data_IF_353995861010
#
_entry.id   IF_353995861010
#
_cell.length_a   1.000
_cell.length_b   1.000
_cell.length_c   1.000
_cell.angle_alpha   90.00
_cell.angle_beta   90.00
_cell.angle_gamma   90.00
#
_symmetry.space_group_name_H-M   'P 1'
#
loop_
_entity.id
_entity.type
_entity.pdbx_description
1 polymer ?
#
# COMPACT_ATOMS: atom_id res chain seq x y z
N UNK A 1 -18.73 -1.43 -15.37
CA UNK A 1 -16.76 -1.01 -16.18
C UNK A 1 -16.09 -2.73 -15.71
N UNK A 2 -15.19 -2.88 -16.60
CA UNK A 2 -14.05 -4.25 -15.59
C UNK A 2 -13.29 -3.41 -15.29
N UNK A 3 -12.88 -3.89 -14.14
CA UNK A 3 -11.52 -3.73 -13.53
C UNK A 3 -10.25 -4.10 -14.24
N UNK A 4 -9.34 -2.95 -14.73
CA UNK A 4 -7.96 -3.55 -14.88
C UNK A 4 -7.21 -4.22 -14.15
N UNK A 5 -7.92 -4.85 -13.45
CA UNK A 5 -6.84 -5.69 -12.54
C UNK A 5 -7.17 -7.48 -12.51
N UNK A 6 -5.92 -8.01 -11.95
CA UNK A 6 -6.34 -9.66 -12.26
C UNK A 6 -7.74 -10.01 -11.16
N UNK A 7 -8.65 -11.27 -12.14
CA UNK A 7 -9.91 -11.50 -11.78
C UNK A 7 -9.94 -11.68 -10.11
N UNK A 8 -8.87 -12.40 -9.20
CA UNK A 8 -8.76 -12.34 -7.84
C UNK A 8 -9.10 -10.94 -7.42
N UNK A 9 -8.47 -10.02 -7.52
CA UNK A 9 -8.44 -9.03 -6.63
C UNK A 9 -9.50 -7.95 -7.09
N UNK A 10 -10.19 -8.21 -8.34
CA UNK A 10 -11.64 -7.91 -8.64
C UNK A 10 -12.76 -8.07 -7.54
N UNK A 11 -12.38 -9.36 -8.34
CA UNK A 11 -13.65 -10.41 -6.67
C UNK A 11 -13.66 -9.86 -5.57
N UNK A 12 -12.34 -9.80 -5.17
CA UNK A 12 -11.82 -9.06 -3.74
C UNK A 12 -12.13 -7.71 -3.20
N UNK A 13 -12.54 -6.65 -4.30
CA UNK A 13 -12.63 -5.53 -4.20
C UNK A 13 -14.34 -5.64 -4.16
N UNK A 14 -15.14 -6.58 -5.43
CA UNK A 14 -16.48 -6.59 -5.16
C UNK A 14 -17.37 -6.86 -4.06
N UNK A 15 -16.51 -8.20 -3.30
CA UNK A 15 -16.72 -8.65 -1.95
C UNK A 15 -16.29 -7.57 -1.16
N UNK A 16 -15.88 -6.61 -1.29
CA UNK A 16 -15.40 -5.65 0.19
C UNK A 16 -16.55 -4.17 0.49
N UNK A 17 -17.27 -4.02 -0.72
CA UNK A 17 -18.48 -3.09 -0.77
C UNK A 17 -19.65 -4.19 0.42
N UNK A 18 -19.68 -5.44 -0.04
CA UNK A 18 -20.59 -6.10 1.19
C UNK A 18 -20.27 -5.90 2.69
N UNK A 19 -19.11 -5.95 2.71
CA UNK A 19 -18.34 -6.66 3.91
C UNK A 19 -17.80 -4.84 4.63
N UNK A 20 -18.12 -3.78 3.68
CA UNK A 20 -17.67 -2.87 4.42
C UNK A 20 -16.60 -2.28 4.57
N UNK A 21 -15.85 -2.89 4.33
CA UNK A 21 -14.34 -2.50 4.24
C UNK A 21 -13.41 -2.19 2.68
N UNK A 22 -13.96 -1.50 1.60
CA UNK A 22 -13.97 -1.24 0.45
C UNK A 22 -12.88 -0.32 0.54
N UNK A 23 -12.21 0.76 1.76
CA UNK A 23 -11.43 1.83 1.78
C UNK A 23 -10.09 1.18 2.28
N UNK A 24 -10.17 0.16 2.91
CA UNK A 24 -8.54 -0.58 3.44
C UNK A 24 -8.20 -1.21 2.24
N UNK A 25 -9.11 -2.50 1.73
CA UNK A 25 -9.28 -3.09 0.61
C UNK A 25 -8.63 -2.41 -0.78
N UNK A 26 -9.58 -1.08 -1.39
CA UNK A 26 -9.02 -0.46 -2.34
C UNK A 26 -6.82 -0.07 -2.11
N UNK A 27 -6.75 0.23 -0.80
CA UNK A 27 -5.61 0.58 -0.68
C UNK A 27 -4.64 -0.59 -0.70
N UNK A 28 -5.42 -1.93 -0.28
CA UNK A 28 -4.12 -3.17 0.01
C UNK A 28 -4.22 -3.34 -1.63
N UNK A 29 -4.98 -3.57 -2.61
CA UNK A 29 -5.18 -3.65 -4.33
C UNK A 29 -4.13 -2.69 -4.58
N UNK A 30 -3.97 -1.81 -4.47
CA UNK A 30 -3.43 -0.63 -5.20
C UNK A 30 -1.68 -0.91 -4.45
N UNK A 31 -1.75 -1.37 -3.39
CA UNK A 31 -0.22 -1.49 -2.75
C UNK A 31 0.07 -2.77 -3.32
N UNK A 32 -0.88 -3.58 -3.58
CA UNK A 32 -0.14 -5.14 -4.07
C UNK A 32 0.34 -4.96 -5.65
N UNK A 33 -0.31 -3.81 -6.30
CA UNK A 33 -0.05 -3.87 -7.78
C UNK A 33 0.98 -2.93 -8.30
N UNK A 34 1.96 -2.67 -7.03
CA UNK A 34 3.29 -2.06 -7.13
C UNK A 34 4.45 -2.79 -6.54
N UNK A 35 5.02 -2.69 -7.51
CA UNK A 35 6.30 -3.50 -6.62
C UNK A 35 7.65 -2.71 -6.08
N UNK A 36 8.41 -3.36 -4.88
CA UNK A 36 9.47 -2.47 -4.73
C UNK A 36 9.30 -1.50 -3.35
N UNK A 37 7.94 -1.40 -2.35
CA UNK A 37 7.64 -1.17 -1.63
C UNK A 37 8.78 0.09 -0.98
N UNK A 38 9.16 -1.49 0.03
CA UNK A 38 10.51 -1.38 0.81
C UNK A 38 11.77 -1.46 0.16
N UNK A 39 12.64 -0.38 0.97
CA UNK A 39 14.41 -0.18 -0.03
C UNK A 39 15.12 -0.84 1.58
N UNK A 40 15.92 -1.76 0.52
CA UNK A 40 17.30 -2.32 1.84
C UNK A 40 18.54 -1.92 1.25
N UNK A 41 18.77 -1.41 1.64
CA UNK A 41 20.28 -0.96 1.65
C UNK A 41 21.52 -1.91 1.89
N UNK A 42 22.80 -2.44 1.34
CA UNK A 42 23.45 -3.32 2.07
C UNK A 42 24.28 -2.79 3.03
N UNK A 43 24.50 -1.62 3.23
CA UNK A 43 25.00 -0.84 4.37
C UNK A 43 24.53 -0.12 5.46
N UNK A 44 22.72 -0.41 5.33
CA UNK A 44 22.01 0.20 6.39
C UNK A 44 20.98 -1.04 6.70
N UNK A 45 20.80 -2.06 6.10
CA UNK A 45 20.11 -2.96 6.26
C UNK A 45 18.68 -3.27 7.72
N UNK A 46 19.98 -3.01 8.90
CA UNK A 46 20.11 -3.05 10.45
C UNK A 46 18.83 -2.12 10.05
N UNK A 47 18.75 -0.96 9.63
CA UNK A 47 18.12 0.58 10.31
C UNK A 47 16.53 0.06 9.42
N UNK A 48 16.83 -0.33 7.90
CA UNK A 48 16.03 -0.73 7.39
C UNK A 48 14.73 -2.06 7.66
N UNK A 49 15.39 -2.71 8.44
CA UNK A 49 14.60 -3.32 8.71
C UNK A 49 13.97 -3.12 10.19
N UNK A 50 15.12 -2.98 11.21
CA UNK A 50 14.00 -1.89 12.14
C UNK A 50 13.04 -1.05 11.47
N UNK A 51 13.26 -0.08 10.80
CA UNK A 51 12.00 0.78 10.43
C UNK A 51 10.56 -0.49 9.93
N UNK A 52 10.84 -0.97 8.81
CA UNK A 52 10.05 -2.09 7.88
C UNK A 52 9.30 -2.89 9.45
N UNK A 53 10.24 -3.11 10.96
CA UNK A 53 9.58 -4.10 11.85
C UNK A 53 8.25 -3.16 12.57
N UNK A 54 7.81 -1.52 12.48
CA UNK A 54 7.30 -0.60 13.05
C UNK A 54 6.22 -0.99 12.85
N UNK A 55 6.30 -1.21 10.96
CA UNK A 55 4.90 -1.60 10.57
C UNK A 55 4.35 -2.91 10.17
N UNK A 56 5.00 -3.90 10.87
CA UNK A 56 4.67 -4.99 10.90
C UNK A 56 3.28 -5.62 11.65
N UNK A 57 2.44 -6.16 11.00
CA UNK A 57 0.93 -6.48 11.43
C UNK A 57 1.23 -7.99 11.25
N UNK A 58 0.51 -8.68 13.09
CA UNK A 58 0.47 -9.69 13.07
C UNK A 58 -0.24 -10.74 12.14
N UNK A 59 -1.50 -10.42 11.78
CA UNK A 59 -2.11 -10.80 10.63
C UNK A 59 -1.83 -10.88 8.79
N UNK A 60 -0.77 -10.28 9.03
CA UNK A 60 0.09 -10.49 7.61
C UNK A 60 0.60 -9.56 6.71
N UNK A 61 1.21 -9.77 5.76
CA UNK A 61 2.05 -8.61 4.83
C UNK A 61 1.06 -7.94 3.96
N UNK A 62 -0.19 -8.25 3.92
CA UNK A 62 -1.25 -7.47 3.21
C UNK A 62 -1.83 -6.40 4.32
N UNK A 63 -2.04 -6.32 5.56
CA UNK A 63 -1.99 -5.37 6.85
C UNK A 63 -1.04 -4.54 6.95
N UNK A 64 0.45 -5.20 6.76
CA UNK A 64 1.61 -4.50 6.80
C UNK A 64 1.62 -3.31 5.80
N UNK A 65 1.14 -3.90 4.27
CA UNK A 65 1.23 -2.54 3.23
C UNK A 65 0.38 -1.63 3.60
N UNK A 66 -0.96 -1.81 4.12
CA UNK A 66 -1.92 -0.51 4.36
C UNK A 66 -1.10 0.33 5.36
N UNK A 67 -0.73 -0.23 6.77
CA UNK A 67 -0.23 0.18 7.66
C UNK A 67 0.99 1.20 7.17
N UNK A 68 1.52 1.07 5.90
CA UNK A 68 2.47 1.30 5.68
C UNK A 68 2.23 2.97 5.04
N UNK A 69 1.19 2.49 3.75
CA UNK A 69 0.61 3.22 3.27
C UNK A 69 -0.46 4.92 4.08
N UNK A 70 -0.95 4.07 4.94
CA UNK A 70 -1.40 4.98 6.08
C UNK A 70 -1.07 6.10 6.92
N UNK A 71 0.22 5.43 7.27
CA UNK A 71 1.33 6.14 8.15
C UNK A 71 1.90 6.99 7.11
N UNK A 72 2.34 6.80 6.07
CA UNK A 72 2.72 7.86 4.72
C UNK A 72 1.66 9.07 4.62
N UNK A 73 0.27 8.66 4.50
CA UNK A 73 -1.07 9.38 4.15
C UNK A 73 -0.91 10.34 5.54
N UNK A 74 -0.98 10.35 6.54
CA UNK A 74 -1.20 11.06 8.00
C UNK A 74 0.44 11.63 7.91
N UNK A 75 1.36 10.87 7.14
CA UNK A 75 2.44 12.45 7.42
C UNK A 75 2.36 13.22 5.64
N UNK A 76 1.43 13.14 5.37
CA UNK A 76 1.11 14.46 4.43
C UNK A 76 1.61 14.06 3.46
N UNK A 77 1.65 12.75 2.70
CA UNK A 77 2.75 12.40 1.59
C UNK A 77 4.45 12.62 1.41
N UNK A 78 4.83 12.71 2.40
CA UNK A 78 6.57 13.26 2.69
C UNK A 78 7.40 12.45 1.84
N UNK A 79 8.05 13.19 1.32
CA UNK A 79 9.07 12.17 0.20
C UNK A 79 10.04 12.06 1.61
N UNK A 80 10.58 13.24 2.55
CA UNK A 80 11.42 12.98 3.23
C UNK A 80 10.84 11.81 4.46
N UNK A 81 9.92 11.90 4.75
CA UNK A 81 9.05 10.55 5.44
C UNK A 81 10.01 9.18 4.86
N UNK A 82 9.10 8.83 3.63
CA UNK A 82 9.57 7.57 2.45
C UNK A 82 11.18 7.50 3.30
N UNK A 83 11.98 8.52 3.07
CA UNK A 83 13.37 8.77 2.92
C UNK A 83 13.89 7.88 4.12
N UNK A 84 13.29 8.49 5.12
CA UNK A 84 13.66 8.17 6.92
C UNK A 84 12.82 6.89 7.08
N UNK A 85 12.09 6.09 6.55
CA UNK A 85 11.20 5.33 6.29
C UNK A 85 11.94 3.64 5.71
N UNK A 86 12.79 4.26 4.83
CA UNK A 86 12.88 3.02 3.88
C UNK A 86 11.99 2.54 2.83
N UNK A 87 11.00 3.44 2.59
CA UNK A 87 10.17 3.42 1.78
C UNK A 87 10.04 3.95 -0.06
N UNK A 88 9.65 3.41 -0.46
CA UNK A 88 9.91 4.16 -2.17
C UNK A 88 8.61 4.94 -2.50
N UNK A 89 8.86 6.47 -2.15
CA UNK A 89 7.72 7.29 -2.71
C UNK A 89 7.72 7.15 -3.87
N UNK A 90 8.39 6.86 -4.72
CA UNK A 90 7.70 6.54 -6.48
C UNK A 90 6.90 5.24 -6.21
N UNK A 91 6.93 3.98 -5.85
CA UNK A 91 5.99 3.44 -5.59
C UNK A 91 4.49 3.75 -4.83
N UNK A 92 4.68 4.27 -3.64
CA UNK A 92 3.90 4.87 -3.29
C UNK A 92 2.87 5.56 -3.96
N UNK A 93 3.47 6.78 -4.42
CA UNK A 93 2.69 7.52 -5.19
C UNK A 93 2.07 6.53 -6.68
N UNK A 94 2.78 5.63 -7.10
CA UNK A 94 1.94 4.98 -7.90
C UNK A 94 0.76 4.44 -7.56
N UNK A 95 0.79 3.64 -6.47
CA UNK A 95 -0.13 3.24 -5.51
C UNK A 95 -1.01 4.01 -5.32
N UNK A 96 -1.19 5.20 -5.07
CA UNK A 96 -2.15 6.26 -4.57
C UNK A 96 -2.96 6.60 -5.76
N UNK A 97 -2.09 6.61 -7.21
CA UNK A 97 -2.46 6.58 -8.34
C UNK A 97 -3.48 5.54 -8.72
N UNK A 98 -3.30 4.17 -8.72
CA UNK A 98 -4.06 3.27 -8.80
C UNK A 98 -5.07 3.48 -7.75
N UNK A 99 -5.24 3.18 -6.48
CA UNK A 99 -6.26 3.75 -5.92
C UNK A 99 -7.24 4.73 -6.22
N UNK A 100 -6.58 6.20 -6.71
CA UNK A 100 -7.20 7.00 -7.48
C UNK A 100 -8.31 6.25 -8.54
N UNK A 101 -7.91 5.29 -9.43
CA UNK A 101 -8.50 5.08 -10.62
C UNK A 101 -9.10 4.24 -10.18
N UNK A 102 -9.17 3.03 -9.09
CA UNK A 102 -10.06 1.87 -8.55
C UNK A 102 -11.58 3.02 -7.89
N UNK A 103 -11.19 4.09 -7.41
CA UNK A 103 -12.27 4.74 -6.36
C UNK A 103 -13.04 5.19 -7.72
N UNK A 104 -12.96 5.99 -8.57
CA UNK A 104 -13.47 6.42 -9.70
C UNK A 104 -14.39 5.30 -10.96
N UNK A 105 -13.65 4.07 -10.54
CA UNK A 105 -14.59 2.81 -11.29
C UNK A 105 -15.70 2.17 -10.07
N UNK A 106 -15.46 2.04 -9.17
CA UNK A 106 -16.58 1.88 -8.21
C UNK A 106 -17.23 3.08 -7.80
N UNK A 107 -17.66 4.18 -8.29
CA UNK A 107 -18.42 5.45 -8.01
C UNK A 107 -19.42 4.88 -9.09
#
# INVERSE_FOLDING_TARGET
AEFPLEPMLSKMLLASVDLKCSDEVLTIVAMISVQNVFYRPKEKQAQADQKKAKFHQPEGDHLTLLAVYDAWKANRFSNPWCYENFVQSRSLKRAQDIRKQLITIMD
#
